data_IF_293744212336
#
_entry.id   IF_293744212336
#
_cell.length_a   1.000
_cell.length_b   1.000
_cell.length_c   1.000
_cell.angle_alpha   90.00
_cell.angle_beta   90.00
_cell.angle_gamma   90.00
#
_symmetry.space_group_name_H-M   'P 1'
#
loop_
_entity.id
_entity.type
_entity.pdbx_description
1 polymer ?
#
# COMPACT_ATOMS: atom_id res chain seq x y z
N UNK A 1 -6.37 -7.58 -11.85
CA UNK A 1 -5.78 -7.03 -10.45
C UNK A 1 -5.43 -6.14 -10.47
N UNK A 2 -5.53 -6.12 -8.80
CA UNK A 2 -4.55 -5.29 -8.34
C UNK A 2 -3.26 -5.39 -7.96
N UNK A 3 -2.06 -4.38 -7.62
CA UNK A 3 -1.15 -4.07 -7.26
C UNK A 3 -0.95 -3.22 -6.59
N UNK A 4 0.60 -3.12 -6.10
CA UNK A 4 1.15 -2.32 -4.86
C UNK A 4 0.90 -0.75 -5.34
N UNK A 5 1.36 -1.12 -6.78
CA UNK A 5 0.87 0.13 -7.66
C UNK A 5 -0.39 0.89 -7.38
N UNK A 6 -1.59 0.19 -7.04
CA UNK A 6 -2.95 0.40 -7.14
C UNK A 6 -3.02 0.79 -5.69
N UNK A 7 -2.49 0.21 -4.54
CA UNK A 7 -2.87 0.48 -3.05
C UNK A 7 -2.07 2.11 -2.72
N UNK A 8 -0.53 1.95 -3.40
CA UNK A 8 -0.04 3.68 -3.55
C UNK A 8 -1.05 4.79 -3.96
N UNK A 9 -1.13 4.39 -5.32
CA UNK A 9 -2.55 5.42 -5.81
C UNK A 9 -3.63 6.05 -4.76
N UNK A 10 -3.87 4.75 -4.05
CA UNK A 10 -5.25 4.85 -3.29
C UNK A 10 -4.92 5.69 -1.80
N UNK A 11 -3.22 5.25 -1.33
CA UNK A 11 -3.05 6.18 -0.38
C UNK A 11 -2.52 7.64 -0.83
N UNK A 12 -2.09 7.60 -2.24
CA UNK A 12 -1.89 9.27 -2.04
C UNK A 12 -3.05 10.42 -2.27
N UNK A 13 -4.06 9.42 -2.75
CA UNK A 13 -5.40 10.52 -2.86
C UNK A 13 -6.47 10.41 -1.09
N UNK A 14 -6.13 9.65 -0.66
CA UNK A 14 -6.70 9.77 0.40
C UNK A 14 -5.94 10.85 1.48
N UNK A 15 -4.47 10.65 1.52
CA UNK A 15 -3.81 11.62 2.08
C UNK A 15 -3.58 13.12 1.57
N UNK A 16 -3.73 12.91 0.31
CA UNK A 16 -4.27 14.28 -0.37
C UNK A 16 -5.23 14.62 -0.42
N UNK A 17 -6.53 14.04 -0.36
CA UNK A 17 -8.01 14.92 0.29
C UNK A 17 -7.38 15.07 1.62
N UNK A 18 -7.08 14.23 2.60
CA UNK A 18 -7.03 15.34 4.21
C UNK A 18 -5.90 16.15 4.48
N UNK A 19 -5.35 15.98 3.81
CA UNK A 19 -4.04 17.05 3.76
C UNK A 19 -3.91 17.81 2.65
N UNK A 20 -4.77 18.86 2.18
CA UNK A 20 -4.44 19.57 0.65
C UNK A 20 -3.23 19.78 0.99
N UNK A 21 -2.86 20.66 2.20
CA UNK A 21 -1.68 21.90 2.28
C UNK A 21 -0.41 20.90 2.29
N UNK A 22 -0.40 19.61 1.67
CA UNK A 22 1.23 19.05 2.21
C UNK A 22 1.00 17.88 0.34
N UNK A 23 1.98 18.70 -0.46
CA UNK A 23 2.06 18.34 -1.86
C UNK A 23 2.69 16.84 -1.52
N UNK A 24 2.94 15.54 -2.28
CA UNK A 24 3.41 14.90 -2.52
C UNK A 24 4.82 14.94 -3.39
N UNK A 25 5.64 14.39 -2.54
CA UNK A 25 7.13 14.48 -3.34
C UNK A 25 7.18 13.24 -3.97
N UNK A 26 8.13 13.58 -5.44
CA UNK A 26 8.58 11.95 -6.10
C UNK A 26 9.91 11.13 -4.99
N UNK A 27 10.12 10.58 -4.99
CA UNK A 27 10.49 9.41 -4.26
C UNK A 27 12.25 9.56 -4.78
N UNK A 28 12.68 10.11 -5.76
CA UNK A 28 13.84 10.35 -6.50
C UNK A 28 14.59 11.76 -6.33
N UNK A 29 13.91 12.33 -5.16
CA UNK A 29 14.13 13.63 -4.69
C UNK A 29 15.77 13.52 -3.35
N UNK A 30 16.84 13.85 -3.78
CA UNK A 30 17.97 13.61 -3.15
C UNK A 30 17.87 15.14 -2.61
N UNK A 31 18.02 15.10 -1.16
CA UNK A 31 18.10 15.95 -0.03
C UNK A 31 17.76 17.29 -0.06
N UNK A 32 16.74 17.81 -1.08
CA UNK A 32 16.03 18.85 -0.61
C UNK A 32 14.57 19.09 -0.67
N UNK A 33 14.29 18.50 0.24
CA UNK A 33 12.32 17.75 0.47
C UNK A 33 11.61 19.66 0.47
N UNK A 34 10.59 19.58 -0.40
CA UNK A 34 10.10 20.75 0.00
C UNK A 34 9.02 20.61 1.36
N UNK A 35 8.93 21.47 1.73
CA UNK A 35 8.51 21.78 3.10
C UNK A 35 7.18 22.20 3.19
N UNK A 36 6.14 22.51 3.37
CA UNK A 36 5.57 20.91 4.15
C UNK A 36 5.39 19.51 2.58
N UNK A 37 5.94 18.97 2.90
CA UNK A 37 5.51 17.58 2.23
C UNK A 37 5.11 16.18 3.02
N UNK A 38 5.07 15.94 1.77
CA UNK A 38 5.15 13.75 2.02
C UNK A 38 5.79 13.26 0.81
N UNK A 39 6.46 11.94 1.28
CA UNK A 39 6.16 11.18 0.31
C UNK A 39 5.89 9.52 0.94
N UNK A 40 5.78 8.21 -0.06
CA UNK A 40 5.59 6.75 0.00
C UNK A 40 6.23 6.54 -1.04
N UNK A 41 6.91 5.72 0.12
CA UNK A 41 7.76 4.75 -0.31
C UNK A 41 8.11 3.28 0.03
N UNK A 42 7.94 2.41 -0.65
CA UNK A 42 8.03 0.29 -0.17
C UNK A 42 8.87 0.19 -0.12
N UNK A 43 9.29 -0.45 1.05
CA UNK A 43 10.02 -1.20 1.68
C UNK A 43 10.78 -2.57 1.20
N UNK A 44 9.08 -3.46 1.38
CA UNK A 44 9.22 -4.28 0.72
C UNK A 44 7.93 -5.35 0.13
N UNK A 45 7.98 -6.17 -0.56
CA UNK A 45 6.49 -6.62 -1.16
C UNK A 45 7.01 -8.03 -1.09
N UNK A 46 5.73 -8.61 -0.44
CA UNK A 46 6.10 -10.03 0.05
C UNK A 46 4.82 -10.90 -0.75
N UNK A 47 5.14 -12.10 -1.58
CA UNK A 47 3.30 -12.79 -2.62
C UNK A 47 3.79 -14.10 -2.05
N UNK A 48 2.69 -14.60 -1.05
CA UNK A 48 2.52 -16.00 -1.20
C UNK A 48 0.91 -16.55 -1.71
N UNK A 49 1.37 -17.80 -2.05
CA UNK A 49 0.03 -18.26 -2.58
C UNK A 49 -0.85 -19.10 -0.95
N UNK A 50 -2.31 -18.55 -0.69
CA UNK A 50 -2.99 -18.86 0.40
C UNK A 50 -4.01 -19.68 -0.06
N UNK A 51 -3.77 -20.50 -1.32
CA UNK A 51 -4.83 -21.31 -1.66
C UNK A 51 -4.85 -21.10 -3.35
N UNK A 52 -4.99 -22.42 -3.78
CA UNK A 52 -5.03 -23.13 -5.25
C UNK A 52 -5.25 -21.95 -6.03
N UNK A 53 -6.52 -20.80 -6.19
CA UNK A 53 -6.65 -19.87 -6.80
C UNK A 53 -6.39 -18.41 -5.98
N UNK A 54 -5.91 -18.36 -5.22
CA UNK A 54 -5.84 -17.34 -4.62
C UNK A 54 -4.65 -16.69 -4.06
N UNK A 55 -3.71 -15.33 -4.74
CA UNK A 55 -2.11 -15.04 -4.31
C UNK A 55 -2.79 -14.05 -2.92
N UNK A 56 -1.84 -14.18 -1.92
CA UNK A 56 -1.67 -12.56 -1.29
C UNK A 56 -0.45 -12.01 -1.30
N UNK A 57 -0.48 -10.58 -1.41
CA UNK A 57 0.59 -9.83 -1.90
C UNK A 57 0.32 -8.52 -0.24
N UNK A 58 1.41 -8.93 0.40
CA UNK A 58 1.94 -8.03 1.64
C UNK A 58 2.62 -6.74 1.41
N UNK A 59 2.68 -5.48 1.54
CA UNK A 59 4.03 -4.52 1.15
C UNK A 59 3.65 -3.73 2.61
N UNK A 60 4.92 -3.56 3.03
CA UNK A 60 5.50 -2.41 4.03
C UNK A 60 5.32 -1.28 3.49
N UNK A 61 4.57 -0.57 3.40
CA UNK A 61 5.08 0.74 3.07
C UNK A 61 5.41 2.00 4.01
N UNK A 62 5.51 2.85 3.81
CA UNK A 62 6.34 4.04 4.87
C UNK A 62 5.86 5.21 4.23
N UNK A 63 5.04 5.89 5.31
CA UNK A 63 5.16 7.34 4.57
C UNK A 63 5.53 8.57 5.47
N UNK A 64 6.63 9.48 5.10
CA UNK A 64 7.07 10.37 5.38
C UNK A 64 6.54 11.64 5.69
N UNK A 65 6.54 12.37 6.49
CA UNK A 65 5.50 13.66 6.61
C UNK A 65 6.65 14.69 6.81
N UNK A 66 6.85 15.78 5.97
CA UNK A 66 8.09 16.45 6.35
C UNK A 66 6.97 18.11 7.30
N UNK A 67 7.29 18.38 8.10
CA UNK A 67 6.37 19.84 8.45
C UNK A 67 6.47 21.09 7.85
N UNK A 68 5.56 21.94 7.69
CA UNK A 68 6.19 22.83 6.79
C UNK A 68 7.50 23.84 7.68
N UNK A 69 7.69 23.92 9.05
CA UNK A 69 9.21 24.82 9.57
C UNK A 69 10.17 23.24 10.15
N UNK A 70 11.58 23.57 10.22
CA UNK A 70 12.21 22.69 11.14
C UNK A 70 11.80 22.45 12.48
N UNK A 71 11.25 23.98 12.89
CA UNK A 71 11.77 24.74 14.07
C UNK A 71 10.04 24.92 14.56
N UNK A 72 9.43 24.93 14.20
CA UNK A 72 7.88 24.49 14.55
C UNK A 72 7.24 23.21 13.52
N UNK A 73 6.19 22.99 14.70
CA UNK A 73 4.94 21.97 13.80
C UNK A 73 4.95 20.50 14.48
N UNK A 74 5.58 20.66 15.71
CA UNK A 74 5.55 19.50 16.27
C UNK A 74 4.65 19.12 17.03
N UNK A 75 3.77 19.80 17.22
CA UNK A 75 2.14 19.37 17.51
C UNK A 75 1.43 19.36 16.71
N UNK A 76 1.52 19.88 15.61
CA UNK A 76 0.82 19.66 14.08
C UNK A 76 1.08 18.18 14.21
N UNK A 77 2.67 17.61 13.33
CA UNK A 77 2.83 16.68 13.24
C UNK A 77 2.31 14.95 14.39
N UNK A 78 2.11 15.51 15.63
CA UNK A 78 1.81 14.78 16.90
C UNK A 78 -0.16 14.40 16.71
N UNK A 79 -0.36 15.66 16.18
CA UNK A 79 -2.11 15.37 15.68
C UNK A 79 -2.47 14.46 14.52
N UNK A 80 -1.21 14.75 13.31
CA UNK A 80 -1.50 14.12 12.45
C UNK A 80 -1.27 12.66 12.47
N UNK A 81 0.05 12.27 13.70
CA UNK A 81 0.11 10.77 13.82
C UNK A 81 -1.10 10.20 14.15
N UNK A 82 -1.79 10.74 15.05
CA UNK A 82 -3.16 10.39 15.95
C UNK A 82 -4.05 10.12 14.82
N UNK A 83 -4.67 11.14 14.04
CA UNK A 83 -5.39 10.80 13.01
C UNK A 83 -5.18 10.20 11.76
N UNK A 84 -3.67 9.98 11.72
CA UNK A 84 -3.70 8.89 10.21
C UNK A 84 -4.03 7.65 11.54
N UNK A 85 -3.36 7.42 12.47
CA UNK A 85 -3.52 6.24 13.38
C UNK A 85 -5.46 5.62 13.19
N UNK A 86 -6.25 6.66 13.17
CA UNK A 86 -7.58 6.72 13.16
C UNK A 86 -8.09 6.24 11.70
N UNK A 87 -7.50 7.21 11.01
CA UNK A 87 -7.79 7.11 9.39
C UNK A 87 -7.44 5.76 9.20
N UNK A 88 -6.39 5.01 9.06
CA UNK A 88 -6.02 3.69 8.65
C UNK A 88 -6.48 2.19 8.98
N UNK A 89 -7.38 2.74 10.07
CA UNK A 89 -8.26 1.68 10.67
C UNK A 89 -8.97 1.37 10.16
N UNK A 90 -9.42 1.78 8.89
CA UNK A 90 -10.26 1.87 8.16
C UNK A 90 -10.00 1.43 7.06
N UNK A 91 -10.33 0.24 6.33
CA UNK A 91 -10.35 -0.28 4.90
C UNK A 91 -10.05 0.38 4.01
N UNK A 92 -8.79 0.82 3.22
CA UNK A 92 -8.45 1.44 1.94
C UNK A 92 -9.52 0.95 0.53
N UNK A 93 -10.34 2.00 0.25
CA UNK A 93 -11.33 1.91 -1.21
C UNK A 93 -10.48 2.36 -1.95
N UNK A 94 -10.23 1.72 -2.93
CA UNK A 94 -9.68 1.76 -4.55
C UNK A 94 -10.81 1.13 -5.40
N UNK A 95 -11.24 1.94 -5.70
CA UNK A 95 -12.31 1.60 -7.23
C UNK A 95 -11.28 1.71 -8.55
N UNK A 96 -11.30 0.80 -9.91
CA UNK A 96 -10.93 1.14 -10.96
C UNK A 96 -12.51 1.56 -12.05
N UNK A 97 -12.13 0.71 -13.15
CA UNK A 97 -13.67 1.06 -14.07
C UNK A 97 -14.22 -0.19 -13.89
N UNK A 98 -13.76 -1.43 -13.63
CA UNK A 98 -15.16 -2.36 -13.55
C UNK A 98 -15.08 -2.88 -12.11
N UNK A 99 -14.35 -2.31 -10.72
CA UNK A 99 -14.58 -3.30 -9.94
C UNK A 99 -14.26 -2.11 -8.34
N UNK A 100 -14.78 -2.38 -7.47
CA UNK A 100 -14.66 -2.01 -6.15
C UNK A 100 -13.47 -2.88 -5.04
N UNK A 101 -12.76 -2.47 -4.42
CA UNK A 101 -11.82 -2.75 -3.74
C UNK A 101 -11.74 -2.41 -2.44
N UNK A 102 -11.32 -3.08 -1.09
CA UNK A 102 -11.07 -2.93 0.10
C UNK A 102 -9.86 -3.89 0.56
N UNK A 103 -8.99 -2.82 0.58
CA UNK A 103 -7.60 -3.30 1.03
C UNK A 103 -7.56 -3.32 2.52
N UNK A 104 -7.48 -4.21 3.60
CA UNK A 104 -6.75 -4.16 4.91
C UNK A 104 -5.47 -3.43 4.96
N UNK A 105 -5.62 -2.35 5.77
CA UNK A 105 -4.33 -1.95 6.67
C UNK A 105 -4.36 -2.00 8.11
N UNK A 106 -2.63 -2.41 8.35
CA UNK A 106 -2.60 -2.65 9.41
C UNK A 106 -1.34 -1.86 9.96
N UNK A 107 -1.27 -0.50 10.67
CA UNK A 107 -0.32 0.01 11.35
C UNK A 107 0.34 -0.51 12.22
N UNK A 108 1.74 -0.91 11.49
CA UNK A 108 2.81 -1.38 12.55
C UNK A 108 3.76 -0.63 13.35
N UNK A 109 4.14 1.09 12.91
CA UNK A 109 5.05 1.34 13.97
C UNK A 109 4.99 2.80 13.08
N UNK A 110 5.44 3.70 13.88
CA UNK A 110 4.74 5.13 13.78
C UNK A 110 6.08 6.02 14.82
N UNK A 111 6.71 6.50 13.97
CA UNK A 111 8.20 7.43 14.41
C UNK A 111 8.59 8.93 14.05
N UNK A 112 7.74 9.91 15.37
CA UNK A 112 7.89 10.96 15.36
C UNK A 112 9.64 11.64 15.84
N UNK A 113 9.80 12.61 14.98
CA UNK A 113 11.43 13.08 15.14
C UNK A 113 11.38 14.36 15.39
N UNK A 114 11.55 14.94 16.75
CA UNK A 114 11.33 16.45 17.15
C UNK A 114 12.33 16.99 16.02
N UNK A 115 13.55 16.66 16.17
CA UNK A 115 14.80 17.39 15.74
C UNK A 115 14.34 17.97 14.18
N UNK A 116 14.20 17.02 13.20
CA UNK A 116 14.03 17.25 12.05
C UNK A 116 12.59 18.00 11.70
N UNK A 117 11.66 18.15 12.67
CA UNK A 117 10.31 17.88 12.30
C UNK A 117 9.45 16.26 11.21
N UNK A 118 10.26 15.25 11.33
CA UNK A 118 9.97 14.67 10.26
C UNK A 118 8.49 13.37 11.27
N UNK A 119 7.55 13.08 10.63
CA UNK A 119 6.66 11.88 11.19
C UNK A 119 7.48 10.21 9.73
N UNK A 120 7.17 9.77 10.34
CA UNK A 120 7.66 8.43 9.74
C UNK A 120 6.60 7.71 10.00
N UNK A 121 5.51 6.75 9.41
CA UNK A 121 3.97 6.19 9.21
C UNK A 121 4.49 5.04 8.64
N UNK A 122 4.42 3.98 9.63
CA UNK A 122 4.57 2.58 8.61
C UNK A 122 2.96 1.51 8.63
N UNK A 123 3.05 1.18 7.50
CA UNK A 123 1.73 0.58 7.57
C UNK A 123 1.81 -0.98 6.40
N UNK A 124 1.32 -1.90 6.72
CA UNK A 124 1.53 -3.16 5.79
C UNK A 124 -0.14 -3.00 5.15
N UNK A 125 0.06 -3.43 3.98
CA UNK A 125 -0.97 -3.60 3.49
C UNK A 125 -1.28 -4.71 2.71
N UNK A 126 -2.53 -5.54 2.92
CA UNK A 126 -2.48 -7.00 2.42
C UNK A 126 -3.39 -7.31 1.32
N UNK A 127 -3.13 -7.63 0.20
CA UNK A 127 -3.94 -7.84 -0.98
C UNK A 127 -4.19 -9.21 -1.35
N UNK A 128 -5.56 -10.30 -1.04
CA UNK A 128 -5.80 -11.20 -1.32
C UNK A 128 -6.50 -11.48 -2.48
N UNK A 129 -6.26 -12.09 -3.57
CA UNK A 129 -6.60 -11.95 -4.70
C UNK A 129 -7.35 -13.40 -5.65
N UNK A 130 -8.09 -13.09 -6.32
CA UNK A 130 -8.08 -14.35 -6.59
C UNK A 130 -7.62 -14.89 -8.51
N UNK A 131 -6.43 -15.59 -8.91
CA UNK A 131 -5.51 -15.52 -9.92
C UNK A 131 -6.51 -16.68 -10.68
N UNK A 132 -7.29 -15.46 -11.67
CA UNK A 132 -8.04 -15.95 -13.12
C UNK A 132 -6.47 -16.91 -14.01
N UNK A 133 -6.99 -18.00 -13.63
CA UNK A 133 -5.83 -19.02 -14.29
C UNK A 133 -6.81 -18.80 -15.77
N UNK A 134 -6.35 -18.79 -17.17
CA UNK A 134 -6.82 -19.12 -18.31
C UNK A 134 -6.61 -20.53 -18.28
N UNK A 135 -7.02 -22.02 -18.25
CA UNK A 135 -7.17 -22.80 -18.48
C UNK A 135 -7.02 -23.30 -19.90
N UNK A 136 -6.09 -22.78 -20.74
CA UNK A 136 -6.21 -22.99 -21.89
C UNK A 136 -5.10 -24.77 -22.36
N UNK A 137 -6.37 -25.79 -21.38
CA UNK A 137 -5.51 -27.11 -21.75
C UNK A 137 -6.70 -27.84 -21.70
N UNK A 138 -7.12 -28.22 -23.15
CA UNK A 138 -7.35 -29.54 -23.79
C UNK A 138 -6.57 -30.99 -22.78
N UNK A 139 -5.03 -30.44 -22.71
CA UNK A 139 -4.22 -31.66 -22.47
C UNK A 139 -4.31 -31.96 -20.99
N UNK A 140 -5.39 -32.15 -19.85
CA UNK A 140 -6.03 -32.21 -19.00
C UNK A 140 -6.87 -33.65 -19.03
N UNK A 141 -7.49 -33.31 -20.23
CA UNK A 141 -8.79 -34.65 -20.46
C UNK A 141 -7.61 -35.48 -21.53
N UNK A 142 -6.43 -34.84 -21.58
CA UNK A 142 -5.86 -35.99 -22.79
C UNK A 142 -5.05 -36.81 -22.14
N UNK A 143 -4.55 -36.04 -20.39
CA UNK A 143 -3.79 -37.04 -19.92
C UNK A 143 -4.48 -37.95 -19.44
N UNK A 144 -5.52 -37.72 -18.53
CA UNK A 144 -6.50 -38.44 -17.72
C UNK A 144 -6.48 -39.83 -19.29
N UNK A 145 -7.21 -39.46 -20.26
CA UNK A 145 -7.35 -40.37 -20.93
C UNK A 145 -6.34 -41.63 -21.29
N UNK A 146 -4.77 -40.84 -21.53
CA UNK A 146 -3.88 -41.71 -21.28
C UNK A 146 -2.92 -42.05 -20.32
N UNK A 147 -3.57 -41.66 -18.77
CA UNK A 147 -3.65 -42.56 -18.15
C UNK A 147 -4.54 -44.02 -17.87
N UNK A 148 -5.63 -43.78 -18.45
CA UNK A 148 -6.75 -44.34 -18.07
C UNK A 148 -6.03 -45.72 -19.52
N UNK A 149 -5.96 -45.40 -20.79
CA UNK A 149 -5.29 -45.86 -21.67
C UNK A 149 -3.98 -46.90 -21.45
N UNK A 150 -3.20 -46.41 -20.14
CA UNK A 150 -1.37 -46.70 -20.27
C UNK A 150 -2.15 -48.46 -19.25
N UNK A 151 -2.89 -49.16 -19.44
CA UNK A 151 -3.14 -50.20 -18.57
C UNK A 151 -1.97 -50.93 -19.63
#
# INVERSE_FOLDING_TARGET
MLSVIDVIRGLTELISEKYPNYPVCDMDIDENYRRPSYFIDVEDVNTSWVATDYIKESSNIQIVFFAENRYEGFLDLLDMKNNLTVLFDEPLYISDETSEYYVSLLTTNSDLYKQDKVLTFNVQADLIQKVERVDNSPYMEQLECNIEGGK
#
